data_IF_450055655319
#
_entry.id   IF_450055655319
#
_cell.length_a   1.000
_cell.length_b   1.000
_cell.length_c   1.000
_cell.angle_alpha   90.00
_cell.angle_beta   90.00
_cell.angle_gamma   90.00
#
_symmetry.space_group_name_H-M   'P 1'
#
loop_
_entity.id
_entity.type
_entity.pdbx_description
1 polymer ?
#
# COMPACT_ATOMS: atom_id res chain seq x y z
N UNK A 1 14.57 45.10 -0.71
CA UNK A 1 13.60 44.76 -0.27
C UNK A 1 12.89 44.02 -1.35
N UNK A 2 12.47 44.15 -2.70
CA UNK A 2 11.91 44.02 -3.96
C UNK A 2 12.45 42.45 -3.85
N UNK A 3 13.46 42.02 -3.77
CA UNK A 3 13.57 40.56 -3.91
C UNK A 3 13.29 39.58 -3.08
N UNK A 4 13.05 39.96 -1.97
CA UNK A 4 12.27 38.76 -0.66
C UNK A 4 11.04 38.99 -0.85
N UNK A 5 10.52 39.83 -1.44
CA UNK A 5 8.98 40.17 -1.30
C UNK A 5 8.58 39.06 -2.69
N UNK A 6 9.52 38.93 -4.12
CA UNK A 6 8.80 38.23 -5.36
C UNK A 6 9.44 36.74 -4.49
N UNK A 7 10.27 36.26 -3.66
CA UNK A 7 10.86 34.96 -3.10
C UNK A 7 9.38 34.69 -2.92
N UNK A 8 9.04 35.28 -1.88
CA UNK A 8 7.46 35.06 -0.66
C UNK A 8 6.06 34.78 -1.45
N UNK A 9 6.24 35.45 -2.68
CA UNK A 9 5.07 35.34 -3.73
C UNK A 9 5.10 33.84 -4.32
N UNK A 10 6.39 33.72 -4.96
CA UNK A 10 6.34 32.42 -5.14
C UNK A 10 6.75 31.67 -4.28
N UNK A 11 6.72 31.76 -2.85
CA UNK A 11 6.88 30.37 -2.12
C UNK A 11 5.17 30.41 -2.05
N UNK A 12 5.02 31.35 -1.84
CA UNK A 12 3.09 31.29 -1.42
C UNK A 12 2.01 30.50 -2.48
N UNK A 13 2.97 30.72 -4.14
CA UNK A 13 2.24 29.81 -4.41
C UNK A 13 2.11 28.52 -4.99
N UNK A 14 4.34 27.87 -4.28
CA UNK A 14 3.99 26.69 -4.87
C UNK A 14 3.14 25.92 -3.53
N UNK A 15 3.32 26.83 -1.92
CA UNK A 15 2.53 25.89 -1.21
C UNK A 15 0.82 25.49 -1.54
N UNK A 16 0.21 26.79 -1.68
CA UNK A 16 -0.81 26.64 -1.71
C UNK A 16 -1.05 25.78 -3.02
N UNK A 17 -0.16 25.30 -4.02
CA UNK A 17 -0.54 24.31 -5.03
C UNK A 17 -0.19 23.10 -4.67
N UNK A 18 0.52 22.99 -3.18
CA UNK A 18 0.41 21.44 -2.48
C UNK A 18 -0.78 21.46 -1.60
N UNK A 19 -1.19 22.70 -1.06
CA UNK A 19 -2.56 22.17 -0.21
C UNK A 19 -3.77 22.20 -1.08
N UNK A 20 -3.99 22.83 -2.51
CA UNK A 20 -4.71 22.20 -3.62
C UNK A 20 -4.92 20.74 -3.80
N UNK A 21 -3.55 20.26 -4.09
CA UNK A 21 -3.74 19.50 -4.23
C UNK A 21 -3.68 18.13 -3.00
N UNK A 22 -3.47 18.46 -1.85
CA UNK A 22 -3.92 17.70 -0.26
C UNK A 22 -5.35 17.55 -0.56
N UNK A 23 -6.26 19.30 -0.10
CA UNK A 23 -7.03 19.13 -0.45
C UNK A 23 -8.29 18.56 -1.78
N UNK A 24 -7.55 18.66 -2.88
CA UNK A 24 -8.38 17.98 -4.13
C UNK A 24 -8.10 16.86 -3.56
N UNK A 25 -7.09 15.71 -3.18
CA UNK A 25 -7.16 14.15 -3.36
C UNK A 25 -8.47 14.20 -1.63
N UNK A 26 -8.42 15.34 -0.80
CA UNK A 26 -8.73 14.63 0.22
C UNK A 26 -10.40 14.90 0.09
N UNK A 27 -10.85 15.53 -1.11
CA UNK A 27 -11.76 16.25 -1.69
C UNK A 27 -12.64 14.93 -2.28
N UNK A 28 -11.48 14.78 -3.40
CA UNK A 28 -11.54 12.46 -4.18
C UNK A 28 -11.89 12.01 -3.21
N UNK A 29 -11.06 12.25 -1.94
CA UNK A 29 -11.55 10.80 -0.99
C UNK A 29 -12.82 10.86 -0.69
N UNK A 30 -13.67 12.27 -0.28
CA UNK A 30 -14.89 12.58 0.29
C UNK A 30 -15.46 11.61 -1.18
N UNK A 31 -15.28 12.83 -1.74
CA UNK A 31 -16.28 12.52 -3.17
C UNK A 31 -16.50 11.11 -4.39
N UNK A 32 -15.33 10.27 -3.88
CA UNK A 32 -15.19 8.81 -3.94
C UNK A 32 -15.75 7.85 -2.85
N UNK A 33 -16.01 8.58 -1.91
CA UNK A 33 -16.38 7.58 -0.58
C UNK A 33 -18.15 7.99 -0.85
N UNK A 34 -18.62 9.52 -1.77
CA UNK A 34 -19.98 9.71 -1.82
C UNK A 34 -20.56 9.57 -3.37
N UNK A 35 -19.97 8.86 -4.36
CA UNK A 35 -20.19 8.78 -6.02
C UNK A 35 -19.13 7.96 -6.21
N UNK A 36 -20.13 6.23 -5.74
CA UNK A 36 -20.37 5.15 -6.55
C UNK A 36 -19.42 4.18 -5.67
N UNK A 37 -19.91 3.46 -4.63
CA UNK A 37 -19.95 2.14 -4.25
C UNK A 37 -21.13 1.79 -2.96
N UNK A 38 -22.38 2.21 -3.11
CA UNK A 38 -23.01 1.38 -1.97
C UNK A 38 -22.90 0.03 -2.12
N UNK A 39 -21.98 -0.42 -1.42
CA UNK A 39 -21.66 -1.96 -1.11
C UNK A 39 -20.19 -2.22 -0.68
N UNK A 40 -19.25 -1.11 -0.81
CA UNK A 40 -18.07 -1.20 0.71
C UNK A 40 -18.30 -0.93 1.69
N UNK A 41 -18.06 -1.77 2.33
CA UNK A 41 -18.16 -1.40 4.33
C UNK A 41 -16.52 -1.44 4.50
N UNK A 42 -16.72 0.03 4.49
CA UNK A 42 -15.15 1.03 4.96
C UNK A 42 -14.59 0.38 6.40
N UNK A 43 -15.57 0.00 7.40
CA UNK A 43 -14.81 -0.15 8.24
C UNK A 43 -14.14 -1.68 8.42
N UNK A 44 -15.16 -2.60 7.55
CA UNK A 44 -13.73 -4.20 7.27
C UNK A 44 -12.73 -3.95 6.30
N UNK A 45 -13.10 -3.00 5.66
CA UNK A 45 -11.63 -2.31 4.20
C UNK A 45 -10.54 -1.82 5.57
N UNK A 46 -10.58 -1.12 6.67
CA UNK A 46 -10.09 -0.49 7.11
C UNK A 46 -9.27 -1.47 7.97
N UNK A 47 -10.22 -2.66 8.59
CA UNK A 47 -9.35 -3.38 9.76
C UNK A 47 -9.03 -4.27 9.11
N UNK A 48 -9.32 -4.51 7.43
CA UNK A 48 -8.45 -5.78 7.23
C UNK A 48 -6.92 -5.07 6.70
N UNK A 49 -7.00 -3.98 5.84
CA UNK A 49 -5.44 -3.71 5.47
C UNK A 49 -4.78 -2.69 5.92
N UNK A 50 -5.33 -2.29 7.70
CA UNK A 50 -4.44 -1.67 8.72
C UNK A 50 -3.36 -2.06 9.39
N UNK A 51 -3.32 -3.69 8.98
CA UNK A 51 -2.03 -4.23 9.59
C UNK A 51 -0.83 -4.66 8.56
N UNK A 52 -1.11 -3.92 7.64
CA UNK A 52 -0.22 -4.06 6.02
C UNK A 52 0.29 -2.73 5.65
N UNK A 53 -1.16 -1.73 5.92
CA UNK A 53 -0.61 -0.35 5.35
C UNK A 53 0.67 0.42 6.14
N UNK A 54 0.63 0.20 7.22
CA UNK A 54 1.61 0.37 8.05
C UNK A 54 3.02 0.74 7.65
N UNK A 55 3.51 -0.21 6.86
CA UNK A 55 5.15 -1.06 5.82
C UNK A 55 4.69 -0.30 4.60
N UNK A 56 3.50 0.09 4.38
CA UNK A 56 4.04 1.30 2.51
C UNK A 56 4.78 2.31 2.74
N UNK A 57 5.74 2.00 1.71
CA UNK A 57 6.41 3.28 1.40
C UNK A 57 8.38 2.72 1.60
N UNK A 58 9.22 3.22 1.88
CA UNK A 58 10.53 3.38 2.12
C UNK A 58 10.32 2.38 3.65
N UNK A 59 10.85 0.71 3.75
CA UNK A 59 11.62 0.59 5.15
C UNK A 59 12.57 -0.59 4.97
N UNK A 60 13.01 -0.42 6.60
CA UNK A 60 14.52 -1.23 6.38
C UNK A 60 14.08 -2.92 5.90
N UNK A 61 14.94 -3.72 5.25
CA UNK A 61 15.16 -5.01 5.36
C UNK A 61 14.44 -6.23 6.22
N UNK A 62 14.90 -5.55 7.50
CA UNK A 62 14.02 -6.25 8.95
C UNK A 62 12.48 -6.05 8.87
N UNK A 63 12.24 -4.42 8.58
CA UNK A 63 10.71 -4.35 8.29
C UNK A 63 10.20 -4.82 7.73
N UNK A 64 11.00 -5.23 6.23
CA UNK A 64 9.99 -5.98 5.15
C UNK A 64 9.94 -7.55 5.38
N UNK A 65 10.76 -7.63 6.15
CA UNK A 65 10.78 -9.25 6.27
C UNK A 65 9.49 -9.55 7.72
N UNK A 66 9.32 -8.49 8.42
CA UNK A 66 8.33 -8.68 9.41
C UNK A 66 7.35 -8.59 8.65
N UNK A 67 6.99 -7.61 7.57
CA UNK A 67 5.88 -7.29 6.69
C UNK A 67 5.24 -8.89 6.00
N UNK A 68 6.30 -9.57 5.68
CA UNK A 68 5.84 -10.97 5.26
C UNK A 68 5.77 -11.64 5.95
N UNK A 69 6.03 -11.88 7.28
CA UNK A 69 5.73 -12.52 8.42
C UNK A 69 4.31 -12.49 8.95
N UNK A 70 3.82 -11.28 8.53
CA UNK A 70 2.84 -10.68 9.00
C UNK A 70 1.45 -10.97 7.57
N UNK A 71 1.81 -11.13 6.89
CA UNK A 71 1.26 -10.98 5.41
C UNK A 71 1.22 -13.25 5.49
N UNK A 72 2.00 -13.75 6.04
CA UNK A 72 2.09 -15.06 5.80
C UNK A 72 0.82 -15.30 7.29
N UNK A 73 1.08 -14.99 8.29
CA UNK A 73 0.44 -15.46 9.07
C UNK A 73 -1.68 -15.13 8.76
N UNK A 74 -1.48 -13.87 8.51
CA UNK A 74 -2.92 -13.53 7.53
C UNK A 74 -3.44 -14.56 6.67
N UNK A 75 -2.93 -15.05 5.76
CA UNK A 75 -2.54 -15.75 4.65
C UNK A 75 -3.31 -17.12 5.07
N UNK A 76 -2.77 -17.65 6.24
CA UNK A 76 -2.78 -19.09 6.91
C UNK A 76 -3.89 -18.90 7.65
N UNK A 77 -4.58 -17.51 8.19
CA UNK A 77 -6.10 -17.43 8.72
C UNK A 77 -7.75 -17.73 7.99
N UNK A 78 -6.71 -17.84 6.56
CA UNK A 78 -7.82 -17.25 5.17
C UNK A 78 -7.69 -18.78 4.42
N UNK A 79 -6.76 -19.43 4.64
CA UNK A 79 -7.00 -20.86 3.84
C UNK A 79 -7.90 -21.35 2.69
N UNK A 80 -8.91 -21.03 3.45
CA UNK A 80 -10.38 -21.81 2.95
C UNK A 80 -10.79 -20.14 1.73
N UNK A 81 -9.96 -19.45 1.77
CA UNK A 81 -10.74 -18.20 0.61
C UNK A 81 -8.99 -17.66 0.15
N UNK A 82 -8.89 -17.92 -1.13
CA UNK A 82 -7.51 -17.21 -1.88
C UNK A 82 -7.94 -15.65 -1.68
N UNK A 83 -9.16 -15.13 -1.84
CA UNK A 83 -9.77 -13.60 -2.04
C UNK A 83 -8.87 -12.97 -1.14
N UNK A 84 -9.20 -13.46 -0.28
CA UNK A 84 -8.26 -12.73 1.53
C UNK A 84 -7.06 -12.76 1.50
N UNK A 85 -6.21 -13.86 0.57
CA UNK A 85 -4.87 -13.95 0.25
C UNK A 85 -4.12 -12.54 -0.20
N UNK A 86 -2.98 -12.68 0.58
CA UNK A 86 -1.73 -11.14 -0.21
C UNK A 86 -0.87 -12.02 -0.85
N UNK A 87 -1.14 -11.91 -2.29
CA UNK A 87 0.23 -12.29 -2.58
C UNK A 87 1.68 -11.30 -2.38
N UNK A 88 2.64 -11.97 -2.24
CA UNK A 88 4.15 -10.98 -2.38
C UNK A 88 5.30 -11.71 -3.53
N UNK A 89 5.79 -10.45 -3.91
CA UNK A 89 6.87 -10.53 -4.78
C UNK A 89 7.94 -9.78 -4.46
N UNK A 90 8.88 -10.22 -3.95
CA UNK A 90 10.30 -9.34 -4.17
C UNK A 90 11.17 -9.11 -5.24
N UNK A 91 11.48 -8.03 -5.73
CA UNK A 91 11.73 -7.91 -6.97
C UNK A 91 11.22 -6.05 -7.38
N UNK A 92 11.63 -6.13 -8.53
CA UNK A 92 11.05 -4.91 -9.88
C UNK A 92 9.20 -5.35 -9.84
N UNK A 93 8.43 -4.29 -10.22
CA UNK A 93 7.39 -5.01 -10.50
C UNK A 93 6.11 -3.66 -9.82
N UNK A 94 5.32 -4.01 -10.33
CA UNK A 94 3.86 -3.17 -10.15
C UNK A 94 3.12 -3.88 -9.28
N UNK A 95 2.28 -3.69 -8.20
CA UNK A 95 1.29 -4.00 -7.36
C UNK A 95 0.17 -3.84 -8.52
N UNK A 96 -0.54 -5.55 -8.42
CA UNK A 96 -1.61 -5.66 -9.29
C UNK A 96 -2.88 -5.42 -8.48
N UNK A 97 -4.28 -5.87 -9.33
CA UNK A 97 -5.34 -5.36 -8.65
C UNK A 97 -6.08 -6.67 -8.88
N UNK A 98 -6.04 -7.70 -9.17
CA UNK A 98 -6.27 -9.02 -8.77
C UNK A 98 -6.46 -9.54 -7.97
N UNK A 99 -7.55 -10.56 -6.97
CA UNK A 99 -7.47 -11.19 -5.71
C UNK A 99 -6.73 -12.54 -6.80
N UNK A 100 -5.45 -13.41 -5.71
CA UNK A 100 -5.37 -14.49 -5.86
C UNK A 100 -6.07 -15.29 -6.28
N UNK A 101 -5.92 -16.26 -7.46
CA UNK A 101 -6.83 -17.67 -7.89
C UNK A 101 -6.56 -19.01 -6.94
N UNK A 102 -5.60 -18.67 -6.23
CA UNK A 102 -5.31 -19.71 -5.42
C UNK A 102 -4.74 -19.12 -3.80
N UNK A 103 -4.80 -20.14 -2.92
CA UNK A 103 -4.68 -19.57 -2.20
C UNK A 103 -2.61 -19.25 -1.90
N UNK A 104 -2.22 -18.48 -1.14
CA UNK A 104 -1.12 -18.08 -1.39
C UNK A 104 0.03 -18.94 -0.04
N UNK A 105 0.56 -20.25 0.06
CA UNK A 105 1.02 -20.79 0.78
C UNK A 105 2.18 -20.30 1.78
N UNK A 106 2.36 -20.48 3.07
CA UNK A 106 3.57 -19.81 3.68
C UNK A 106 4.68 -20.78 2.85
N UNK A 107 4.60 -21.08 2.21
CA UNK A 107 6.40 -21.41 0.99
C UNK A 107 6.10 -20.19 0.28
N UNK A 108 5.58 -20.16 -0.74
CA UNK A 108 5.39 -19.11 -1.12
C UNK A 108 5.48 -18.05 -0.77
N UNK A 109 5.65 -17.24 0.04
CA UNK A 109 5.92 -15.90 1.33
C UNK A 109 7.04 -16.55 1.23
N UNK A 110 7.62 -17.19 2.25
CA UNK A 110 8.51 -17.37 2.75
C UNK A 110 10.06 -17.36 1.53
N UNK A 111 9.70 -17.78 0.17
CA UNK A 111 10.78 -18.15 -0.85
C UNK A 111 10.87 -16.44 -1.52
N UNK A 112 9.73 -15.33 -1.31
CA UNK A 112 9.89 -14.07 -1.27
C UNK A 112 10.59 -13.71 -0.03
N UNK A 113 10.61 -13.76 1.15
CA UNK A 113 10.94 -13.16 2.24
C UNK A 113 12.52 -13.85 2.08
N UNK A 114 13.12 -15.00 1.63
CA UNK A 114 14.58 -15.02 1.84
C UNK A 114 15.32 -14.39 0.73
N UNK A 115 14.45 -13.58 -0.19
CA UNK A 115 15.24 -12.73 -1.04
C UNK A 115 15.43 -11.20 -0.43
N UNK A 116 14.70 -10.71 0.50
CA UNK A 116 14.93 -9.70 1.47
C UNK A 116 16.07 -9.79 1.96
N UNK A 117 17.30 -8.97 2.08
CA UNK A 117 18.30 -8.93 3.03
C UNK A 117 17.88 -7.80 3.84
N UNK A 118 18.22 -8.04 5.37
CA UNK A 118 17.88 -7.10 6.70
C UNK A 118 18.82 -5.79 6.41
N UNK A 119 20.36 -5.79 5.80
CA UNK A 119 21.00 -4.46 5.58
C UNK A 119 20.84 -3.54 4.67
N UNK A 120 19.80 -3.83 3.73
CA UNK A 120 19.02 -2.77 2.76
C UNK A 120 18.00 -2.51 2.83
N UNK A 121 17.42 -1.67 2.20
CA UNK A 121 16.03 -0.75 1.95
C UNK A 121 15.06 -0.95 0.83
N UNK A 122 14.05 -1.09 1.25
CA UNK A 122 12.91 -1.69 0.22
C UNK A 122 11.58 -0.58 0.09
N UNK A 123 11.56 -0.44 -0.93
CA UNK A 123 10.15 0.46 -1.40
C UNK A 123 9.30 -0.72 -0.97
N UNK A 124 8.06 -0.87 -0.55
CA UNK A 124 6.79 -1.60 -0.54
C UNK A 124 5.74 -0.50 -0.97
N UNK A 125 5.15 -1.10 -2.23
CA UNK A 125 4.03 -1.04 -2.35
C UNK A 125 2.62 -1.97 -2.97
N UNK A 126 1.93 -1.65 -2.51
CA UNK A 126 0.60 -2.45 -2.46
C UNK A 126 -0.65 -2.40 -3.46
N UNK A 127 -1.43 -3.40 -3.55
CA UNK A 127 -1.97 -3.58 -5.00
C UNK A 127 -3.15 -4.12 -3.93
N UNK A 128 -4.49 -2.98 -5.20
CA UNK A 128 -5.72 -3.32 -4.33
C UNK A 128 -7.37 -3.71 -5.16
N UNK A 129 -7.74 -4.29 -4.62
CA UNK A 129 -8.95 -5.43 -5.50
C UNK A 129 -9.86 -4.02 -5.44
N UNK A 130 -10.26 -3.67 -7.02
CA UNK A 130 -11.14 -2.72 -7.38
C UNK A 130 -12.85 -3.01 -6.68
N UNK A 131 -12.53 -4.39 -6.42
CA UNK A 131 -14.27 -4.63 -5.75
C UNK A 131 -14.53 -4.52 -4.28
N UNK A 132 -13.30 -4.98 -3.67
CA UNK A 132 -13.65 -4.83 -2.21
C UNK A 132 -12.56 -3.79 -1.57
N UNK A 133 -11.74 -3.44 -2.19
CA UNK A 133 -10.67 -2.24 -1.55
C UNK A 133 -9.63 -3.23 -0.50
N UNK A 134 -9.53 -4.68 -0.38
CA UNK A 134 -8.53 -5.28 0.20
C UNK A 134 -7.46 -5.09 -0.05
N UNK A 135 -6.36 -4.81 0.11
CA UNK A 135 -4.82 -5.28 -0.03
C UNK A 135 -4.83 -7.24 -0.53
N UNK A 136 -4.80 -7.04 -1.87
CA UNK A 136 -4.50 -8.73 -2.53
C UNK A 136 -2.79 -8.40 -3.21
N UNK A 137 -1.77 -7.82 -3.34
CA UNK A 137 -0.86 -7.84 -3.89
C UNK A 137 0.33 -6.60 -3.18
N UNK A 138 1.50 -7.45 -2.81
CA UNK A 138 2.30 -6.54 -1.97
C UNK A 138 3.79 -7.00 -3.26
N UNK A 139 4.08 -5.56 -3.59
CA UNK A 139 5.93 -5.63 -4.49
C UNK A 139 6.81 -4.60 -3.35
N UNK A 140 7.50 -5.58 -2.98
CA UNK A 140 8.65 -5.17 -2.47
C UNK A 140 9.72 -4.69 -3.59
N UNK A 141 10.96 -4.00 -3.04
CA UNK A 141 11.80 -3.41 -4.37
C UNK A 141 12.91 -3.10 -3.57
N UNK A 142 14.07 -3.56 -3.77
CA UNK A 142 15.54 -3.23 -3.20
C UNK A 142 15.48 -2.05 -3.61
N UNK A 143 16.01 -1.05 -2.78
CA UNK A 143 16.62 1.04 -2.98
C UNK A 143 18.15 0.55 -2.90
#
# INVERSE_FOLDING_TARGET
>A
MENASKALIIAGAILLSILIIGLGMFIYQQAAAAVGKTGIDEQKVKSYNSSFEQYEGLISGTSARTLCDVIRAHNNSHQDDASLNVKVTVGRGTPGNSVPTAVVTATAVNTEKAKIKAGKQYKVAFGYDTKTGYIVDCVITEQ
#
